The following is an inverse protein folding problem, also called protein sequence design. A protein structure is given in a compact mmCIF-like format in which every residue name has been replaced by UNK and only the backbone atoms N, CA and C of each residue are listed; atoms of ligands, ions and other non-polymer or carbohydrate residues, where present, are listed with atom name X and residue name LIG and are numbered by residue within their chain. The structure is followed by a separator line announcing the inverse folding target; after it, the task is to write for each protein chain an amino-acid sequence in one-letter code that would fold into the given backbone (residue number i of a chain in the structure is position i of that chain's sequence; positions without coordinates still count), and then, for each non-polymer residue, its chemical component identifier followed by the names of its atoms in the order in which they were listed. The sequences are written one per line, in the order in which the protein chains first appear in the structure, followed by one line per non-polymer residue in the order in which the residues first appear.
data_IF_276077114000
#
_entry.id   IF_276077114000
#
_cell.length_a   1.000
_cell.length_b   1.000
_cell.length_c   1.000
_cell.angle_alpha   90.00
_cell.angle_beta   90.00
_cell.angle_gamma   90.00
#
_symmetry.space_group_name_H-M   'P 1'
#
loop_
_entity.id
_entity.type
_entity.pdbx_description
1 polymer ?
#
# COMPACT_ATOMS: atom_id res chain seq x y z
N UNK A 1 17.02 44.67 56.79
CA UNK A 1 16.14 44.88 56.75
C UNK A 1 15.36 43.91 55.37
N UNK A 2 14.15 44.30 55.14
CA UNK A 2 14.29 43.40 54.45
C UNK A 2 14.18 43.10 52.93
N UNK A 3 13.19 41.98 52.13
CA UNK A 3 12.97 41.84 50.94
C UNK A 3 13.82 42.01 49.51
N UNK A 4 13.61 42.01 48.66
CA UNK A 4 12.67 40.84 47.85
C UNK A 4 12.91 39.73 47.11
N UNK A 5 12.48 38.91 46.96
CA UNK A 5 12.34 37.37 45.50
C UNK A 5 12.01 38.52 44.41
N UNK A 6 12.81 38.08 43.00
CA UNK A 6 12.16 37.83 42.30
C UNK A 6 12.63 36.79 41.01
N UNK A 7 11.75 35.95 40.96
CA UNK A 7 11.97 34.74 39.91
C UNK A 7 11.22 35.40 38.50
N UNK A 8 11.97 35.79 37.66
CA UNK A 8 11.41 35.92 36.11
C UNK A 8 11.28 34.12 35.97
N UNK A 9 10.00 34.13 35.92
CA UNK A 9 9.43 32.78 34.99
C UNK A 9 10.19 33.03 33.59
N UNK A 10 10.92 32.50 32.98
CA UNK A 10 11.47 32.12 31.67
C UNK A 10 10.13 31.52 30.75
N UNK A 11 9.05 31.50 30.22
CA UNK A 11 8.07 31.42 29.39
C UNK A 11 9.48 30.96 28.17
N UNK A 12 9.42 29.80 28.60
CA UNK A 12 10.17 28.89 27.07
C UNK A 12 9.40 29.14 26.23
N UNK A 13 8.74 30.25 25.45
CA UNK A 13 8.18 30.64 23.91
C UNK A 13 8.75 29.66 22.35
N UNK A 14 8.53 28.23 23.03
CA UNK A 14 8.55 27.29 21.93
C UNK A 14 8.32 28.06 20.61
N UNK A 15 9.19 28.77 19.73
CA UNK A 15 8.43 28.85 18.56
C UNK A 15 8.66 27.88 17.78
N UNK A 16 7.30 27.36 17.79
CA UNK A 16 7.04 26.21 16.59
C UNK A 16 7.54 27.24 15.40
N UNK A 17 8.96 27.08 14.44
CA UNK A 17 8.91 26.85 13.52
C UNK A 17 8.78 25.47 12.90
N UNK A 18 7.26 25.29 12.98
CA UNK A 18 6.87 24.15 11.68
C UNK A 18 7.66 24.74 10.93
N UNK A 19 7.91 24.16 10.14
CA UNK A 19 8.77 23.56 8.83
C UNK A 19 7.55 23.53 8.20
N UNK A 20 6.89 24.58 7.62
CA UNK A 20 5.96 24.50 6.29
C UNK A 20 6.45 24.08 5.15
N UNK A 21 6.76 22.64 5.30
CA UNK A 21 7.20 21.72 3.86
C UNK A 21 5.81 22.74 3.11
N UNK A 22 6.51 22.90 2.42
CA UNK A 22 5.75 23.07 0.82
C UNK A 22 5.49 21.61 -0.06
N UNK A 23 4.78 20.84 1.03
CA UNK A 23 4.17 20.03 0.19
C UNK A 23 3.43 20.52 -0.79
N UNK A 24 3.61 20.96 -1.83
CA UNK A 24 2.93 20.47 -3.45
C UNK A 24 2.08 19.39 -3.33
N UNK A 25 0.61 20.01 -3.54
CA UNK A 25 -0.44 19.30 -3.48
C UNK A 25 0.05 18.02 -4.49
N UNK A 26 -0.12 16.62 -4.55
CA UNK A 26 0.04 15.87 -5.50
C UNK A 26 -0.38 16.07 -7.17
N UNK A 27 -0.52 16.65 -7.99
CA UNK A 27 -0.87 16.47 -9.22
C UNK A 27 -1.70 15.06 -9.51
N UNK A 28 -3.27 15.03 -9.06
CA UNK A 28 -3.83 13.98 -9.21
C UNK A 28 -4.18 13.80 -11.17
N UNK A 29 -4.53 15.10 -11.57
CA UNK A 29 -5.29 15.56 -12.50
C UNK A 29 -4.56 16.43 -13.05
N UNK A 30 -4.77 16.75 -14.77
CA UNK A 30 -4.49 18.28 -15.44
C UNK A 30 -4.56 17.70 -16.82
N UNK A 31 -4.48 19.37 -17.69
CA UNK A 31 -4.91 19.31 -19.35
C UNK A 31 -3.27 19.29 -19.53
N UNK A 32 -3.19 18.97 -21.36
CA UNK A 32 -2.12 19.42 -21.53
C UNK A 32 -3.13 19.52 -22.97
N UNK A 33 -2.24 20.45 -24.05
CA UNK A 33 -3.00 21.59 -25.05
C UNK A 33 -1.41 21.65 -25.77
N UNK A 34 -1.46 21.39 -27.33
CA UNK A 34 -0.50 22.34 -28.02
C UNK A 34 -0.19 23.10 -28.30
N UNK A 35 0.52 24.27 -28.49
CA UNK A 35 1.56 25.58 -28.08
C UNK A 35 -0.06 26.50 -28.95
N UNK A 36 -0.35 27.18 -28.08
CA UNK A 36 -1.98 28.09 -29.22
C UNK A 36 -2.80 27.81 -29.21
N UNK A 37 -3.52 26.27 -28.99
CA UNK A 37 -4.58 25.66 -28.93
C UNK A 37 -6.01 26.79 -28.08
N UNK A 38 -7.28 27.13 -28.75
CA UNK A 38 -7.52 25.94 -29.93
C UNK A 38 -7.16 26.65 -31.33
N UNK A 39 -6.00 27.75 -31.67
CA UNK A 39 -5.86 28.34 -32.88
C UNK A 39 -5.04 27.18 -33.03
N UNK A 40 -4.44 27.53 -34.88
CA UNK A 40 -3.49 26.72 -34.76
C UNK A 40 -1.90 26.41 -34.59
N UNK A 41 -1.55 25.47 -34.54
CA UNK A 41 -0.27 24.78 -33.89
C UNK A 41 0.98 25.82 -34.49
N UNK A 42 1.79 26.03 -34.25
CA UNK A 42 3.35 26.47 -35.61
C UNK A 42 3.77 25.56 -35.92
N UNK A 43 4.49 25.59 -36.37
CA UNK A 43 5.04 24.55 -37.80
C UNK A 43 6.96 24.62 -36.70
N UNK A 44 7.37 23.28 -36.76
CA UNK A 44 8.97 23.21 -36.22
C UNK A 44 9.41 23.13 -35.11
N UNK A 45 7.98 22.43 -34.06
CA UNK A 45 7.56 22.41 -33.07
C UNK A 45 8.66 20.75 -32.72
N UNK A 46 8.85 21.33 -31.32
CA UNK A 46 9.24 19.71 -30.52
C UNK A 46 8.94 20.16 -28.88
N UNK A 47 8.29 19.86 -28.87
CA UNK A 47 7.48 20.16 -27.17
C UNK A 47 7.63 18.62 -27.03
N UNK A 48 7.72 18.65 -25.23
CA UNK A 48 8.09 17.60 -24.47
C UNK A 48 7.07 18.15 -23.07
N UNK A 49 5.99 17.01 -22.77
CA UNK A 49 5.57 16.63 -21.82
C UNK A 49 6.23 15.61 -20.31
N UNK A 50 6.40 15.72 -19.53
CA UNK A 50 6.58 14.72 -18.71
C UNK A 50 5.29 14.43 -17.51
N UNK A 51 4.64 13.98 -17.69
CA UNK A 51 3.32 13.55 -16.96
C UNK A 51 3.93 12.76 -15.60
N UNK A 52 3.61 13.33 -14.68
CA UNK A 52 4.06 12.62 -13.20
C UNK A 52 2.67 12.24 -12.56
N UNK A 53 2.59 11.08 -11.69
CA UNK A 53 1.45 11.18 -10.63
C UNK A 53 2.46 10.53 -9.31
N UNK A 54 1.40 10.77 -8.44
CA UNK A 54 2.34 9.66 -7.07
C UNK A 54 2.32 7.98 -7.06
N UNK A 55 3.40 7.71 -6.33
CA UNK A 55 3.23 6.19 -6.30
C UNK A 55 2.21 5.77 -5.66
N UNK A 56 2.31 4.19 -6.60
CA UNK A 56 0.21 3.71 -6.17
C UNK A 56 -0.58 4.02 -7.47
N UNK A 57 -0.11 4.86 -8.35
CA UNK A 57 -0.75 5.59 -9.46
C UNK A 57 -0.65 4.86 -10.56
N UNK A 58 -1.55 4.88 -11.50
CA UNK A 58 -1.22 5.24 -12.69
C UNK A 58 -1.73 5.97 -13.88
N UNK A 59 -1.41 6.71 -14.82
CA UNK A 59 -1.92 7.47 -15.57
C UNK A 59 -2.88 6.75 -16.45
N UNK A 60 -4.20 7.60 -16.45
CA UNK A 60 -5.28 7.20 -17.65
C UNK A 60 -4.92 8.92 -18.84
N UNK A 61 -4.64 8.69 -19.50
CA UNK A 61 -4.37 9.68 -20.63
C UNK A 61 -5.68 10.18 -21.45
N UNK A 62 -6.32 10.75 -21.64
CA UNK A 62 -7.88 11.13 -22.93
C UNK A 62 -7.21 12.36 -24.08
N UNK A 63 -7.28 11.68 -24.73
CA UNK A 63 -6.82 13.38 -25.88
C UNK A 63 -8.84 13.59 -26.12
N UNK A 64 -9.17 14.70 -25.73
CA UNK A 64 -10.50 15.38 -26.06
C UNK A 64 -10.26 15.82 -27.23
N UNK A 65 -9.49 16.07 -28.25
CA UNK A 65 -9.48 16.55 -29.49
C UNK A 65 -8.44 16.32 -30.23
N UNK A 66 -8.41 15.96 -31.35
CA UNK A 66 -6.78 15.74 -32.31
C UNK A 66 -7.01 16.61 -33.18
N UNK A 67 -6.86 17.09 -34.25
CA UNK A 67 -6.71 17.71 -35.78
C UNK A 67 -5.40 18.30 -35.38
N UNK A 68 -4.60 17.20 -35.75
CA UNK A 68 -2.83 17.25 -36.78
C UNK A 68 -2.62 16.87 -38.24
N UNK A 69 -1.83 17.17 -38.78
CA UNK A 69 -1.63 17.05 -40.25
C UNK A 69 -1.94 15.67 -40.45
N UNK A 70 -2.61 14.85 -41.27
CA UNK A 70 -2.36 13.23 -41.72
C UNK A 70 -1.75 13.13 -42.37
N UNK A 71 -0.33 12.24 -42.17
CA UNK A 71 0.39 11.58 -43.03
C UNK A 71 0.50 9.92 -42.69
N UNK A 72 1.21 9.26 -43.59
CA UNK A 72 1.25 7.94 -43.32
C UNK A 72 2.57 7.70 -42.37
N UNK A 73 1.89 6.67 -41.18
CA UNK A 73 2.48 6.94 -39.82
C UNK A 73 2.87 7.41 -39.00
N UNK A 74 2.03 8.76 -39.50
CA UNK A 74 1.96 10.36 -38.36
C UNK A 74 3.68 10.52 -38.77
N UNK A 75 4.41 10.52 -40.11
CA UNK A 75 6.09 10.69 -40.30
C UNK A 75 6.17 12.13 -40.74
N UNK A 76 4.99 13.34 -40.88
CA UNK A 76 5.45 14.88 -40.44
C UNK A 76 4.66 14.99 -39.44
N UNK A 77 3.61 15.85 -39.02
CA UNK A 77 3.49 15.94 -37.64
C UNK A 77 3.14 14.66 -36.06
N UNK A 78 3.32 14.87 -35.98
CA UNK A 78 2.92 13.98 -34.54
C UNK A 78 3.00 14.10 -33.32
N UNK A 79 2.03 13.65 -32.59
CA UNK A 79 2.14 13.54 -31.31
C UNK A 79 2.37 11.99 -30.56
N UNK A 80 3.57 11.38 -29.76
CA UNK A 80 3.65 10.51 -29.17
C UNK A 80 4.03 10.47 -28.03
N UNK A 81 3.27 8.93 -27.46
CA UNK A 81 3.17 9.15 -25.74
C UNK A 81 4.03 8.08 -25.77
N UNK A 82 5.33 8.22 -24.76
CA UNK A 82 6.29 7.33 -24.42
C UNK A 82 5.98 6.99 -22.66
N UNK A 83 6.59 5.44 -22.25
CA UNK A 83 6.67 5.41 -20.66
C UNK A 83 8.15 4.92 -20.80
N UNK A 84 8.67 5.86 -20.01
CA UNK A 84 10.10 5.61 -20.14
C UNK A 84 11.12 5.53 -21.66
N UNK A 85 11.33 4.44 -21.98
CA UNK A 85 11.47 4.05 -23.38
C UNK A 85 11.58 3.51 -23.98
N UNK A 86 10.17 2.98 -23.30
CA UNK A 86 9.20 2.17 -24.35
C UNK A 86 8.30 3.26 -25.23
N UNK A 87 7.97 2.72 -26.52
CA UNK A 87 6.83 3.87 -27.29
C UNK A 87 5.45 3.35 -27.03
N UNK A 88 4.18 3.72 -26.94
CA UNK A 88 2.96 3.52 -26.36
C UNK A 88 2.01 3.82 -27.48
N UNK A 89 2.67 4.91 -28.30
CA UNK A 89 1.90 5.38 -29.93
C UNK A 89 1.83 6.35 -30.16
N UNK A 90 2.42 6.70 -31.70
CA UNK A 90 2.30 7.79 -32.36
C UNK A 90 0.56 8.15 -33.32
N UNK A 91 0.33 9.52 -32.81
CA UNK A 91 -1.14 9.95 -32.97
C UNK A 91 -0.87 10.90 -34.45
N UNK A 92 -1.80 11.13 -35.22
CA UNK A 92 -2.16 12.56 -36.00
C UNK A 92 -3.35 12.19 -36.85
N UNK A 93 -3.67 13.25 -37.60
CA UNK A 93 -5.53 13.36 -38.48
C UNK A 93 -6.25 13.95 -37.16
N UNK A 94 -7.29 14.26 -37.90
CA UNK A 94 -8.32 14.68 -37.05
C UNK A 94 -9.64 13.53 -36.45
N UNK A 95 -9.45 13.26 -35.19
CA UNK A 95 -10.74 12.73 -34.88
C UNK A 95 -10.96 11.35 -35.08
N UNK A 96 -9.50 10.49 -34.57
CA UNK A 96 -9.67 8.89 -34.50
C UNK A 96 -10.58 8.10 -35.33
N UNK A 97 -9.96 8.06 -37.20
CA UNK A 97 -10.47 7.60 -37.79
C UNK A 97 -9.84 6.49 -38.36
N UNK A 98 -9.02 5.50 -37.66
CA UNK A 98 -7.97 4.69 -38.44
C UNK A 98 -8.15 3.02 -37.38
N UNK A 99 -9.23 2.94 -37.02
CA UNK A 99 -10.03 1.58 -36.80
C UNK A 99 -11.28 1.23 -35.84
N UNK A 100 -12.42 0.85 -36.91
CA UNK A 100 -13.31 1.57 -36.24
C UNK A 100 -13.99 1.01 -34.70
N UNK A 101 -13.78 2.17 -33.70
CA UNK A 101 -14.82 2.01 -32.49
C UNK A 101 -14.65 3.58 -32.03
N UNK A 102 -16.10 3.45 -31.77
CA UNK A 102 -16.99 4.63 -31.35
C UNK A 102 -16.06 6.03 -30.82
N UNK A 103 -17.03 6.77 -30.60
CA UNK A 103 -16.41 8.37 -30.09
C UNK A 103 -16.19 8.14 -28.80
N UNK A 104 -15.24 8.01 -27.83
CA UNK A 104 -15.06 8.10 -26.49
C UNK A 104 -14.18 7.02 -25.88
N UNK A 105 -13.64 6.18 -26.86
CA UNK A 105 -13.13 4.84 -26.22
C UNK A 105 -11.67 4.47 -26.18
N UNK A 106 -10.73 5.48 -26.64
CA UNK A 106 -9.05 5.60 -26.12
C UNK A 106 -8.00 5.83 -25.10
N UNK A 107 -8.82 5.73 -24.36
CA UNK A 107 -7.96 5.66 -23.03
C UNK A 107 -6.79 5.43 -22.91
N UNK A 108 -5.92 5.97 -23.15
CA UNK A 108 -4.26 5.21 -22.72
C UNK A 108 -4.08 4.99 -21.43
N UNK A 109 -4.32 3.75 -20.42
CA UNK A 109 -3.31 3.22 -19.26
C UNK A 109 -1.82 3.16 -19.37
N UNK A 110 -1.06 4.04 -18.43
CA UNK A 110 0.09 3.76 -18.35
C UNK A 110 0.65 2.52 -17.53
N UNK A 111 1.28 1.99 -17.99
CA UNK A 111 2.29 0.90 -17.24
C UNK A 111 2.78 1.34 -16.02
N UNK A 112 3.00 2.60 -15.39
CA UNK A 112 3.67 3.56 -14.34
C UNK A 112 2.73 4.45 -13.90
N UNK A 113 3.69 5.09 -13.13
CA UNK A 113 3.41 6.30 -12.52
C UNK A 113 3.96 7.81 -13.73
N UNK A 114 4.21 7.49 -14.59
CA UNK A 114 4.85 8.53 -15.49
C UNK A 114 4.21 8.50 -17.18
N UNK A 115 4.37 9.21 -17.51
CA UNK A 115 3.94 9.46 -19.23
C UNK A 115 4.99 10.64 -20.06
N UNK A 116 5.56 10.19 -20.80
CA UNK A 116 6.26 11.02 -21.85
C UNK A 116 5.42 11.41 -23.09
N UNK A 117 4.85 12.88 -22.97
CA UNK A 117 4.25 13.33 -23.82
C UNK A 117 5.11 14.22 -25.31
N UNK A 118 5.24 14.06 -26.70
CA UNK A 118 6.33 14.52 -27.25
C UNK A 118 5.53 15.18 -28.74
N UNK A 119 4.87 16.06 -29.08
CA UNK A 119 4.55 16.77 -30.11
C UNK A 119 5.60 17.35 -30.90
N UNK A 120 5.84 16.86 -32.13
CA UNK A 120 6.44 17.15 -33.05
C UNK A 120 6.08 17.56 -34.60
N UNK A 121 6.57 18.69 -35.36
CA UNK A 121 5.96 19.31 -36.26
C UNK A 121 7.01 19.34 -37.40
N UNK A 122 6.21 19.86 -38.55
CA UNK A 122 8.20 19.85 -39.43
C UNK A 122 7.76 21.38 -39.96
N UNK A 123 8.37 21.23 -41.10
CA UNK A 123 8.58 22.77 -41.44
C UNK A 123 7.98 23.69 -42.60
N UNK A 124 6.70 22.36 -42.98
CA UNK A 124 5.87 22.48 -43.97
C UNK A 124 4.65 22.43 -43.09
N UNK A 125 4.63 23.23 -43.07
CA UNK A 125 2.34 23.69 -43.18
C UNK A 125 2.00 23.86 -44.19
N UNK A 126 1.35 22.54 -44.98
CA UNK A 126 0.63 22.59 -46.41
C UNK A 126 -0.75 23.62 -46.17
N UNK A 127 -0.53 24.92 -45.94
CA UNK A 127 -1.35 25.60 -45.53
C UNK A 127 -1.78 25.91 -44.04
N UNK A 128 -0.66 26.57 -43.42
CA UNK A 128 -0.33 27.32 -42.11
C UNK A 128 -1.65 27.35 -41.21
N UNK A 129 -3.07 27.44 -41.26
CA UNK A 129 -4.06 27.71 -40.65
C UNK A 129 -4.89 26.88 -40.62
N UNK A 130 -5.09 25.84 -40.67
CA UNK A 130 -5.95 24.34 -40.64
C UNK A 130 -6.46 23.83 -39.27
N UNK A 131 -4.65 23.08 -38.79
CA UNK A 131 -5.37 22.36 -37.92
C UNK A 131 -4.94 22.88 -36.44
N UNK A 132 -5.69 22.62 -35.55
CA UNK A 132 -5.82 23.09 -33.56
C UNK A 132 -4.79 22.80 -33.05
N UNK A 133 -4.47 21.55 -33.23
CA UNK A 133 -3.31 20.72 -32.63
C UNK A 133 -4.33 19.93 -31.57
N UNK A 134 -3.90 19.31 -30.40
CA UNK A 134 -4.61 18.41 -29.52
C UNK A 134 -4.88 19.15 -28.33
N UNK A 135 -6.04 18.67 -27.40
CA UNK A 135 -5.81 18.65 -26.05
C UNK A 135 -6.56 17.73 -25.46
N UNK A 136 -5.57 17.22 -24.31
CA UNK A 136 -5.47 15.98 -23.54
C UNK A 136 -5.73 16.86 -22.22
N UNK A 137 -6.51 15.52 -21.35
CA UNK A 137 -6.93 14.98 -19.58
C UNK A 137 -6.02 13.87 -19.44
N UNK A 138 -5.38 14.07 -18.51
CA UNK A 138 -5.34 13.00 -17.80
C UNK A 138 -5.25 12.78 -16.53
N UNK A 139 -6.51 11.84 -15.73
CA UNK A 139 -6.03 11.45 -14.51
C UNK A 139 -5.20 10.54 -14.04
N UNK A 140 -4.97 10.26 -12.57
CA UNK A 140 -4.48 9.46 -11.64
C UNK A 140 -5.42 8.47 -11.19
N UNK A 141 -5.00 7.38 -11.66
CA UNK A 141 -5.83 6.06 -11.50
C UNK A 141 -4.98 5.05 -10.29
N UNK A 142 -5.60 5.08 -9.57
CA UNK A 142 -5.51 4.18 -8.28
C UNK A 142 -5.28 2.68 -8.55
N UNK A 143 -3.85 2.16 -8.37
CA UNK A 143 -3.31 0.50 -8.42
C UNK A 143 -4.24 -0.10 -7.46
N UNK A 144 -5.19 -0.97 -7.92
CA UNK A 144 -5.97 -1.69 -6.79
C UNK A 144 -4.73 -3.04 -7.03
N UNK A 145 -3.71 -3.19 -5.60
CA UNK A 145 -2.59 -4.03 -5.66
C UNK A 145 -3.07 -5.79 -5.17
N UNK A 146 -4.34 -5.33 -4.54
CA UNK A 146 -5.39 -6.68 -4.22
C UNK A 146 -6.16 -7.49 -5.45
N UNK A 147 -6.09 -6.85 -6.44
CA UNK A 147 -6.63 -7.80 -8.06
C UNK A 147 -5.70 -7.65 -8.87
N UNK A 148 -4.56 -6.74 -8.80
CA UNK A 148 -3.66 -7.00 -9.75
C UNK A 148 -3.13 -8.22 -10.08
N UNK A 149 -3.28 -8.88 -11.23
CA UNK A 149 -2.39 -10.36 -11.99
C UNK A 149 -1.01 -10.38 -11.94
N UNK A 150 -0.67 -9.13 -11.17
CA UNK A 150 0.83 -8.96 -11.45
C UNK A 150 2.25 -9.34 -10.84
N UNK A 151 1.68 -10.15 -9.80
CA UNK A 151 2.11 -11.37 -9.43
C UNK A 151 1.17 -12.49 -8.49
N UNK A 152 1.25 -13.45 -8.76
CA UNK A 152 0.55 -14.37 -8.37
C UNK A 152 1.21 -15.11 -6.91
N UNK A 153 0.77 -14.52 -5.86
CA UNK A 153 1.48 -15.19 -4.69
C UNK A 153 1.70 -14.50 -3.59
N UNK A 154 2.33 -13.00 -3.09
CA UNK A 154 2.78 -12.88 -1.88
C UNK A 154 3.00 -11.65 -1.46
N UNK A 155 1.75 -11.04 -1.79
CA UNK A 155 2.02 -8.89 -1.58
C UNK A 155 1.10 -9.20 0.45
N UNK A 156 0.33 -10.24 0.48
CA UNK A 156 -0.27 -10.13 1.78
C UNK A 156 -0.77 -12.09 2.44
N UNK A 157 0.06 -12.11 3.35
CA UNK A 157 -0.14 -13.32 3.94
C UNK A 157 -1.51 -13.89 3.84
N UNK A 158 -2.57 -13.16 4.35
CA UNK A 158 -3.68 -13.59 4.60
C UNK A 158 -4.77 -12.62 4.32
N UNK A 159 -4.78 -11.31 4.44
CA UNK A 159 -6.06 -10.44 4.09
C UNK A 159 -5.24 -9.42 3.48
N UNK A 160 -5.73 -9.11 1.96
CA UNK A 160 -5.77 -7.33 1.43
C UNK A 160 -6.41 -6.39 1.52
N UNK A 161 -6.38 -5.36 1.57
CA UNK A 161 -7.07 -4.56 1.74
C UNK A 161 -6.69 -3.27 0.70
N UNK A 162 -6.94 -2.90 -0.15
CA UNK A 162 -7.11 -1.60 -1.07
C UNK A 162 -7.04 -0.38 -0.47
N UNK A 163 -6.07 0.51 -0.90
CA UNK A 163 -6.36 1.76 -0.40
C UNK A 163 -5.72 3.01 -1.28
N UNK A 164 -6.34 3.72 -1.01
CA UNK A 164 -5.51 5.34 -2.39
C UNK A 164 -4.48 5.43 -2.27
N UNK A 165 -3.33 4.93 -3.19
CA UNK A 165 -2.07 4.94 -3.41
C UNK A 165 -1.60 3.83 -2.56
N UNK A 166 -1.78 2.60 -2.49
CA UNK A 166 -1.15 1.84 -1.94
C UNK A 166 -2.53 0.33 -1.33
N UNK A 167 -1.87 -0.14 -0.58
CA UNK A 167 -2.32 -1.03 0.28
C UNK A 167 -1.71 -1.26 1.80
N UNK A 168 -3.14 -2.15 2.82
CA UNK A 168 -2.91 -2.54 3.57
C UNK A 168 -2.98 -4.22 3.47
N UNK A 169 -1.93 -5.06 4.87
CA UNK A 169 -2.41 -6.41 4.76
C UNK A 169 -3.14 -6.41 6.46
N UNK A 170 -3.65 -7.80 6.50
CA UNK A 170 -4.30 -7.77 8.26
C UNK A 170 -4.11 -9.53 7.99
N UNK A 171 -4.19 -9.85 8.91
CA UNK A 171 -4.10 -11.40 9.80
C UNK A 171 -5.49 -11.83 9.85
N UNK A 172 -5.60 -12.78 10.22
CA UNK A 172 -6.82 -13.63 10.41
C UNK A 172 -6.82 -13.64 12.29
N UNK A 173 -8.02 -14.32 12.57
CA UNK A 173 -7.93 -14.64 14.19
C UNK A 173 -7.08 -15.32 14.74
N UNK A 174 -5.78 -14.99 15.77
CA UNK A 174 -5.06 -15.41 16.01
C UNK A 174 -3.36 -15.37 15.40
N UNK A 175 -3.26 -14.67 14.79
CA UNK A 175 -2.01 -14.42 13.62
C UNK A 175 -1.69 -12.68 14.38
N UNK A 176 -0.83 -12.57 13.76
CA UNK A 176 0.04 -11.02 14.25
C UNK A 176 0.72 -11.10 12.91
N UNK A 177 0.67 -9.47 12.37
CA UNK A 177 1.22 -8.99 11.25
C UNK A 177 3.07 -9.01 11.96
N UNK A 178 3.61 -8.94 10.82
CA UNK A 178 5.05 -8.93 10.92
C UNK A 178 5.20 -7.61 11.16
N UNK A 179 6.88 -7.54 11.21
CA UNK A 179 7.40 -5.82 10.78
C UNK A 179 7.62 -5.51 9.63
N UNK A 180 7.53 -6.42 8.41
CA UNK A 180 7.19 -6.42 6.90
C UNK A 180 6.14 -6.01 6.41
N UNK A 181 5.26 -5.50 7.66
CA UNK A 181 3.91 -5.54 6.67
C UNK A 181 2.83 -6.07 5.51
N UNK A 182 3.53 -7.76 5.51
CA UNK A 182 3.00 -8.65 5.08
C UNK A 182 2.47 -9.92 5.54
N UNK A 183 3.56 -10.26 5.87
CA UNK A 183 3.42 -11.74 6.68
C UNK A 183 2.80 -11.79 8.21
N UNK A 184 1.80 -12.73 8.10
CA UNK A 184 1.28 -13.08 9.14
C UNK A 184 1.93 -14.15 10.06
N UNK A 185 2.12 -14.30 11.46
CA UNK A 185 2.68 -14.94 12.03
C UNK A 185 1.72 -15.50 12.87
N UNK A 186 1.69 -16.86 13.37
CA UNK A 186 0.40 -17.60 14.67
C UNK A 186 1.02 -16.50 15.94
N UNK A 187 -0.05 -16.25 16.46
CA UNK A 187 0.69 -15.98 18.10
C UNK A 187 1.36 -16.34 18.95
N UNK A 188 2.19 -16.28 19.77
CA UNK A 188 3.41 -17.54 20.63
C UNK A 188 2.44 -16.42 21.98
N UNK A 189 2.02 -17.69 22.64
CA UNK A 189 1.36 -17.69 24.39
C UNK A 189 3.13 -17.38 24.95
N UNK A 190 4.24 -18.01 24.21
CA UNK A 190 5.22 -17.97 25.34
C UNK A 190 5.20 -19.56 26.08
N UNK A 191 6.64 -19.80 26.71
CA UNK A 191 6.25 -20.71 27.60
C UNK A 191 5.88 -20.31 28.74
N UNK A 192 5.17 -21.09 29.45
CA UNK A 192 4.51 -20.91 31.05
C UNK A 192 5.70 -21.32 31.74
N UNK A 193 5.61 -19.69 32.45
CA UNK A 193 7.09 -20.24 33.61
C UNK A 193 6.01 -20.70 34.96
N UNK A 194 6.31 -21.70 35.43
CA UNK A 194 5.79 -21.93 36.85
C UNK A 194 6.78 -21.21 37.80
N UNK A 195 5.39 -20.70 38.42
CA UNK A 195 6.13 -19.62 39.71
C UNK A 195 6.44 -20.44 40.46
N UNK A 196 6.56 -21.68 41.20
CA UNK A 196 6.58 -22.21 42.16
C UNK A 196 7.81 -23.95 42.24
N UNK A 197 8.26 -23.99 41.31
CA UNK A 197 8.93 -24.97 40.45
C UNK A 197 8.47 -26.23 40.88
N UNK A 198 6.89 -27.12 40.93
CA UNK A 198 6.61 -28.18 41.31
C UNK A 198 5.72 -28.23 40.34
N UNK A 199 5.66 -26.99 39.55
CA UNK A 199 4.80 -27.41 38.22
C UNK A 199 5.48 -27.56 36.78
N UNK A 200 5.40 -28.31 36.14
CA UNK A 200 6.19 -28.53 35.08
C UNK A 200 5.11 -29.03 33.70
N UNK A 201 6.07 -28.82 32.70
CA UNK A 201 4.99 -29.21 31.18
C UNK A 201 5.45 -30.40 30.80
N UNK A 202 4.38 -31.32 30.34
CA UNK A 202 4.50 -33.01 30.12
C UNK A 202 4.64 -33.06 28.98
N UNK A 203 3.89 -32.33 27.59
CA UNK A 203 3.96 -32.17 26.38
C UNK A 203 5.20 -32.70 26.18
N UNK A 204 5.62 -33.91 25.11
CA UNK A 204 7.03 -34.23 24.62
C UNK A 204 7.91 -33.00 23.89
N UNK A 205 6.96 -32.16 23.00
CA UNK A 205 7.72 -31.51 22.06
C UNK A 205 6.66 -30.08 22.46
N UNK A 206 6.84 -29.03 23.40
CA UNK A 206 5.96 -27.95 23.17
C UNK A 206 5.67 -26.97 22.48
N UNK A 207 4.65 -26.96 22.06
CA UNK A 207 4.46 -25.96 21.02
C UNK A 207 4.04 -24.59 21.55
N UNK A 208 3.83 -23.21 20.97
CA UNK A 208 3.54 -22.18 22.12
C UNK A 208 2.39 -21.59 21.29
N UNK A 209 2.88 -21.68 20.10
CA UNK A 209 1.98 -20.87 18.90
C UNK A 209 0.14 -21.09 19.16
N UNK A 210 -0.50 -20.28 18.72
CA UNK A 210 -1.91 -20.04 18.07
C UNK A 210 -2.37 -21.77 18.39
N UNK A 211 -3.80 -22.12 19.08
CA UNK A 211 -4.50 -23.12 18.85
C UNK A 211 -3.36 -24.35 19.30
N UNK A 212 -2.26 -24.48 19.65
CA UNK A 212 -1.21 -25.61 20.20
C UNK A 212 -1.84 -25.60 21.79
N UNK A 213 -1.81 -26.98 22.50
CA UNK A 213 -1.66 -27.10 23.45
C UNK A 213 -0.74 -27.50 23.81
N UNK A 214 -0.63 -27.56 25.24
CA UNK A 214 0.68 -27.86 26.37
C UNK A 214 -0.83 -28.58 27.49
N UNK A 215 0.23 -29.33 27.94
CA UNK A 215 -0.51 -30.22 29.23
C UNK A 215 0.44 -30.01 30.55
N UNK A 216 -0.11 -29.56 31.68
CA UNK A 216 0.97 -29.45 33.09
C UNK A 216 0.89 -30.96 33.75
N UNK A 217 1.55 -31.10 34.62
CA UNK A 217 1.69 -31.93 35.35
C UNK A 217 2.50 -31.93 36.71
N UNK A 218 2.78 -32.24 37.70
CA UNK A 218 3.46 -31.80 39.24
C UNK A 218 4.61 -33.10 38.58
N UNK A 219 6.06 -32.24 39.31
CA UNK A 219 7.22 -33.37 39.02
C UNK A 219 7.28 -34.28 39.97
N UNK A 220 6.65 -34.61 41.19
CA UNK A 220 6.44 -35.47 42.33
C UNK A 220 5.22 -35.71 42.25
N UNK A 221 4.96 -37.06 42.43
CA UNK A 221 3.86 -38.38 43.03
C UNK A 221 3.11 -37.46 44.11
N UNK A 222 3.95 -36.97 44.74
CA UNK A 222 3.58 -36.08 46.14
C UNK A 222 2.32 -35.19 46.24
N UNK A 223 2.36 -35.02 45.26
CA UNK A 223 1.56 -33.79 44.66
C UNK A 223 0.43 -33.82 43.48
N UNK A 224 -0.57 -33.52 43.60
CA UNK A 224 -1.98 -33.73 42.80
C UNK A 224 -1.91 -32.11 42.13
N UNK A 225 -2.03 -32.46 40.70
CA UNK A 225 -2.82 -31.09 40.09
C UNK A 225 -4.25 -30.74 40.60
N UNK A 226 -4.20 -29.27 40.96
CA UNK A 226 -5.36 -28.62 41.62
C UNK A 226 -5.81 -27.34 40.12
N UNK A 227 -7.10 -27.75 39.74
CA UNK A 227 -7.13 -27.06 38.23
C UNK A 227 -7.15 -28.29 37.20
N UNK A 228 -7.58 -27.24 36.09
CA UNK A 228 -7.55 -27.95 34.96
C UNK A 228 -5.55 -28.76 33.89
N UNK A 229 -5.33 -30.02 33.54
CA UNK A 229 -4.07 -30.21 33.26
C UNK A 229 -3.85 -29.95 31.89
N UNK A 230 -4.99 -29.45 30.89
CA UNK A 230 -4.60 -28.72 29.34
C UNK A 230 -4.79 -27.73 29.26
N UNK A 231 -4.01 -26.98 28.54
CA UNK A 231 -4.77 -25.56 27.68
C UNK A 231 -4.14 -25.29 26.52
N UNK A 232 -4.91 -24.34 25.68
CA UNK A 232 -4.71 -23.67 24.86
C UNK A 232 -4.42 -22.71 24.56
N UNK A 233 -3.29 -22.31 23.51
CA UNK A 233 -2.93 -21.05 23.11
C UNK A 233 -3.98 -19.92 22.18
N UNK A 234 -4.22 -18.88 23.27
CA UNK A 234 -5.37 -18.05 22.61
C UNK A 234 -4.58 -17.14 21.65
N UNK A 235 -5.44 -16.29 20.75
CA UNK A 235 -5.41 -15.58 20.17
C UNK A 235 -4.30 -14.07 20.58
N UNK A 236 -5.25 -14.02 21.98
CA UNK A 236 -4.88 -12.97 22.69
C UNK A 236 -3.36 -12.86 23.35
N UNK A 237 -2.33 -14.09 22.95
CA UNK A 237 -1.52 -14.80 23.43
C UNK A 237 -1.17 -14.97 25.15
N UNK A 238 -2.20 -15.76 25.57
CA UNK A 238 -2.16 -16.54 26.77
C UNK A 238 -2.97 -17.73 26.28
N UNK A 239 -2.46 -18.96 27.89
CA UNK A 239 -2.66 -19.79 27.87
C UNK A 239 -4.80 -19.98 28.65
N UNK A 240 -4.83 -20.64 27.66
CA UNK A 240 -6.59 -21.00 28.44
C UNK A 240 -6.59 -22.11 29.05
N UNK A 241 -7.39 -22.83 29.48
CA UNK A 241 -8.22 -23.92 30.05
C UNK A 241 -9.47 -24.32 28.98
N UNK A 242 -9.69 -25.53 28.86
CA UNK A 242 -10.96 -25.65 28.24
C UNK A 242 -12.13 -25.46 28.83
N UNK A 243 -11.73 -25.30 29.74
CA UNK A 243 -13.17 -24.75 31.29
C UNK A 243 -12.62 -23.32 30.99
N UNK A 244 -12.45 -22.90 30.37
CA UNK A 244 -12.01 -20.93 30.69
C UNK A 244 -11.53 -20.28 31.36
N UNK A 245 -10.89 -21.03 32.20
CA UNK A 245 -9.76 -20.59 33.24
C UNK A 245 -8.52 -20.27 32.67
N UNK A 246 -7.83 -18.55 32.84
CA UNK A 246 -6.88 -17.89 32.31
C UNK A 246 -5.84 -18.59 33.27
N UNK A 247 -5.97 -19.28 34.76
CA UNK A 247 -5.13 -19.25 36.03
C UNK A 247 -4.38 -20.46 35.98
N UNK A 248 -3.29 -20.66 35.73
CA UNK A 248 -2.02 -21.67 35.60
C UNK A 248 -2.48 -22.41 36.68
N UNK A 249 -2.25 -23.91 36.50
CA UNK A 249 -2.89 -24.62 37.68
C UNK A 249 -1.88 -24.91 38.70
N UNK A 250 -1.85 -25.64 39.88
CA UNK A 250 -0.92 -25.52 40.64
C UNK A 250 -0.93 -26.93 41.28
N UNK A 251 0.55 -27.24 41.93
CA UNK A 251 0.04 -28.69 42.42
C UNK A 251 0.53 -28.14 44.14
N UNK A 252 -0.93 -28.88 44.80
CA UNK A 252 -0.98 -28.81 45.95
C UNK A 252 -0.60 -30.51 46.79
N UNK A 253 -0.58 -30.47 47.82
CA UNK A 253 -0.18 -31.62 48.41
C UNK A 253 -1.28 -32.84 48.63
N UNK A 254 -0.86 -34.01 47.90
CA UNK A 254 -1.74 -35.36 47.74
C UNK A 254 -1.83 -35.83 49.44
N UNK A 255 -2.82 -35.69 49.98
CA UNK A 255 -4.05 -36.23 51.42
C UNK A 255 -2.62 -37.87 51.10
N UNK A 256 -2.30 -38.04 51.40
CA UNK A 256 -1.81 -39.20 51.48
C UNK A 256 -2.45 -40.41 52.84
N UNK A 257 -3.92 -40.48 52.66
CA UNK A 257 -4.55 -41.36 54.08
C UNK A 257 -3.61 -42.59 54.31
N UNK A 258 -3.06 -42.72 55.20
CA UNK A 258 -2.26 -43.41 55.71
C UNK A 258 -3.32 -43.91 56.57
N UNK A 259 -3.93 -45.22 56.25
CA UNK A 259 -4.91 -45.55 56.68
C UNK A 259 -4.11 -46.86 57.48
N UNK A 260 -3.77 -46.56 58.57
CA UNK A 260 -3.19 -47.55 59.46
C UNK A 260 -4.37 -48.79 59.72
#
# INVERSE_FOLDING_TARGET
MSLFIHVPWLLCVFQCWGAVISGSIPVLHGEVQSPGYPAPYPPSLHEIWDLLVPQGYTLNLTFTNIDIELSEDCYYDSIMVMFGKRFLGRFCGRNHVSKGDRPGKYSIMSPGNNLRLVFKTDSSSPGSHRYSGFSAIYQAVDINECTTEFDKGYMCHHFCSNTLGGFVCSCRHGYQLQPDNSTCFPVDCGFPVPKNGTLRVVSKIPKTLYQNEIQFGCESKYYRLEGDDVYRCEAQGYWRSLNGSRNLPKCVEGIVNLLY
#
